data_IF_508345403142
#
_entry.id   IF_508345403142
#
_cell.length_a   1.000
_cell.length_b   1.000
_cell.length_c   1.000
_cell.angle_alpha   90.00
_cell.angle_beta   90.00
_cell.angle_gamma   90.00
#
_symmetry.space_group_name_H-M   'P 1'
#
loop_
_entity.id
_entity.type
_entity.pdbx_description
1 polymer ?
#
# COMPACT_ATOMS: atom_id res chain seq x y z
N UNK A 1 -9.45 9.62 19.92
CA UNK A 1 -8.45 9.44 20.22
C UNK A 1 -7.04 10.16 19.45
N UNK A 2 -6.52 11.14 20.30
CA UNK A 2 -5.50 11.25 19.24
C UNK A 2 -4.09 10.32 19.08
N UNK A 3 -3.66 10.64 18.05
CA UNK A 3 -2.44 9.78 17.89
C UNK A 3 -1.49 10.15 18.64
N UNK A 4 -0.64 9.49 19.07
CA UNK A 4 0.44 9.28 20.13
C UNK A 4 1.40 8.90 19.33
N UNK A 5 2.43 9.68 19.18
CA UNK A 5 3.70 9.60 18.99
C UNK A 5 4.88 9.11 20.00
N UNK A 6 4.77 9.80 20.68
CA UNK A 6 5.41 9.56 22.29
C UNK A 6 4.54 8.68 22.90
N UNK A 7 5.93 7.43 23.52
CA UNK A 7 5.14 6.33 24.25
C UNK A 7 4.63 4.81 23.78
N UNK A 8 4.07 5.51 22.72
CA UNK A 8 3.19 4.05 21.84
C UNK A 8 3.51 4.73 20.46
N UNK A 9 4.15 3.43 19.96
CA UNK A 9 4.12 3.65 18.13
C UNK A 9 3.20 3.48 17.37
N UNK A 10 3.32 4.85 16.33
CA UNK A 10 2.13 4.78 15.67
C UNK A 10 2.63 4.79 14.06
N UNK A 11 2.17 3.90 13.71
CA UNK A 11 2.44 3.13 12.14
C UNK A 11 2.00 4.32 11.16
N UNK A 12 3.04 4.56 10.21
CA UNK A 12 2.24 5.24 9.40
C UNK A 12 1.58 4.97 8.27
N UNK A 13 0.86 3.59 8.21
CA UNK A 13 0.29 3.34 7.49
C UNK A 13 -1.13 3.76 8.05
N UNK A 14 -1.33 3.91 9.50
CA UNK A 14 -2.19 4.21 10.51
C UNK A 14 -2.54 5.77 10.36
N UNK A 15 -1.25 6.52 10.11
CA UNK A 15 -1.53 8.11 10.11
C UNK A 15 -2.05 8.36 8.54
N UNK A 16 -1.73 7.64 7.47
CA UNK A 16 -2.12 7.75 6.18
C UNK A 16 -3.82 7.79 6.31
N UNK A 17 -4.15 6.57 6.77
CA UNK A 17 -5.18 6.36 7.12
C UNK A 17 -6.08 7.36 7.76
N UNK A 18 -5.83 7.24 8.93
CA UNK A 18 -6.77 8.75 10.38
C UNK A 18 -6.18 10.33 9.23
N UNK A 19 -5.44 10.56 8.33
CA UNK A 19 -5.45 11.86 8.12
C UNK A 19 -6.74 12.01 6.50
N UNK A 20 -6.70 10.76 6.09
CA UNK A 20 -7.40 11.05 5.14
C UNK A 20 -6.97 11.07 4.17
N UNK A 21 -6.02 10.89 3.67
CA UNK A 21 -5.19 10.72 2.58
C UNK A 21 -5.93 10.46 1.15
N UNK A 22 -6.06 11.28 0.36
CA UNK A 22 -6.85 10.36 -0.86
C UNK A 22 -5.90 11.01 -2.23
N UNK A 23 -5.73 10.38 -3.73
CA UNK A 23 -5.20 10.55 -4.74
C UNK A 23 -4.00 10.47 -4.63
N UNK A 24 -3.42 11.66 -4.91
CA UNK A 24 -2.27 11.48 -5.34
C UNK A 24 -1.32 12.19 -3.73
N UNK A 25 -1.70 12.29 -3.12
CA UNK A 25 -1.20 12.54 -1.78
C UNK A 25 -1.29 10.94 -0.46
N UNK A 26 -2.17 10.16 -0.92
CA UNK A 26 -1.99 9.15 -0.62
C UNK A 26 -1.02 8.37 -1.66
N UNK A 27 -1.07 8.24 -2.77
CA UNK A 27 0.47 7.46 -3.33
C UNK A 27 1.79 8.32 -2.79
N UNK A 28 1.89 9.54 -2.76
CA UNK A 28 2.96 9.59 -2.32
C UNK A 28 3.51 9.34 -0.89
N UNK A 29 2.18 8.89 0.00
CA UNK A 29 2.15 9.06 1.23
C UNK A 29 2.87 7.65 1.25
N UNK A 30 2.22 6.93 0.76
CA UNK A 30 1.88 5.05 0.66
C UNK A 30 3.51 4.76 0.20
N UNK A 31 4.34 5.17 -0.91
CA UNK A 31 5.43 5.32 -1.64
C UNK A 31 6.41 5.45 -0.84
N UNK A 32 6.39 6.48 0.19
CA UNK A 32 7.74 6.93 0.46
C UNK A 32 7.95 6.22 2.01
N UNK A 33 9.27 6.22 2.04
CA UNK A 33 9.68 5.53 3.37
C UNK A 33 10.09 6.48 4.58
N UNK A 34 9.58 5.87 5.88
CA UNK A 34 9.67 6.94 6.70
C UNK A 34 11.17 6.56 7.30
N UNK A 35 11.84 7.70 7.01
CA UNK A 35 13.10 7.72 7.77
C UNK A 35 13.41 8.16 9.02
N UNK A 36 12.60 9.56 9.53
CA UNK A 36 12.10 9.94 10.95
C UNK A 36 10.81 10.12 11.20
N UNK A 37 10.47 10.01 12.20
CA UNK A 37 8.86 10.10 12.28
C UNK A 37 8.94 10.56 14.19
N UNK A 38 8.61 12.52 14.30
CA UNK A 38 8.84 12.91 15.63
C UNK A 38 7.18 13.08 15.77
N UNK A 39 7.09 14.28 17.04
CA UNK A 39 6.01 14.76 17.11
C UNK A 39 5.00 15.54 16.12
N UNK A 40 6.71 16.34 16.10
CA UNK A 40 6.14 17.70 15.10
C UNK A 40 6.25 17.73 13.59
N UNK A 41 7.20 16.52 13.17
CA UNK A 41 7.91 16.28 11.77
C UNK A 41 8.09 14.76 11.28
N UNK A 42 7.82 14.67 10.06
CA UNK A 42 8.45 13.40 9.42
C UNK A 42 9.41 13.44 8.36
N UNK A 43 10.41 12.62 8.52
CA UNK A 43 11.33 12.77 7.64
C UNK A 43 11.32 11.61 6.28
N UNK A 44 10.64 12.03 5.45
CA UNK A 44 10.35 10.69 3.96
C UNK A 44 11.30 10.75 2.70
N UNK A 45 11.71 9.35 2.69
CA UNK A 45 12.49 9.11 1.28
C UNK A 45 11.65 8.55 0.57
N UNK A 46 11.63 8.84 -0.90
CA UNK A 46 10.69 8.91 -2.13
C UNK A 46 11.94 8.59 -3.36
N UNK A 47 11.61 7.59 -3.86
CA UNK A 47 12.63 6.75 -5.50
C UNK A 47 11.81 8.06 -6.86
N UNK A 48 10.54 8.14 -6.33
CA UNK A 48 9.87 8.58 -7.70
C UNK A 48 9.87 9.89 -6.82
N UNK A 49 10.74 10.91 -7.60
CA UNK A 49 10.85 12.31 -7.41
C UNK A 49 9.69 13.50 -7.71
N UNK A 50 9.00 12.58 -9.43
CA UNK A 50 7.86 13.56 -9.80
C UNK A 50 6.65 13.56 -8.99
N UNK A 51 6.19 12.71 -7.98
CA UNK A 51 5.52 13.10 -7.07
C UNK A 51 5.47 14.18 -5.97
N UNK A 52 6.92 14.54 -5.84
CA UNK A 52 7.75 15.28 -4.81
C UNK A 52 7.81 16.51 -5.39
N UNK A 53 6.03 17.87 -4.79
CA UNK A 53 6.24 18.98 -5.37
C UNK A 53 5.56 19.77 -4.47
N UNK A 54 6.23 21.03 -4.51
CA UNK A 54 6.31 21.84 -3.24
C UNK A 54 4.62 21.74 -2.97
N UNK A 55 3.66 21.58 -4.14
CA UNK A 55 2.44 21.45 -3.70
C UNK A 55 1.80 20.32 -3.04
N UNK A 56 2.37 19.59 -3.33
CA UNK A 56 1.80 18.04 -2.93
C UNK A 56 2.68 17.76 -1.11
N UNK A 57 3.87 18.40 -1.03
CA UNK A 57 4.13 18.52 0.70
C UNK A 57 3.42 19.65 1.18
N UNK A 58 2.86 20.98 0.95
CA UNK A 58 2.32 21.92 1.52
C UNK A 58 0.81 21.18 1.83
N UNK A 59 -0.28 20.25 0.94
CA UNK A 59 -0.94 19.79 1.12
C UNK A 59 -0.99 18.65 2.13
N UNK A 60 -0.25 17.84 1.96
CA UNK A 60 0.48 16.59 2.99
C UNK A 60 0.83 17.41 4.52
N UNK A 61 1.42 18.53 4.66
CA UNK A 61 1.51 19.21 5.96
C UNK A 61 0.51 19.48 6.30
N UNK A 62 -0.54 20.03 5.64
CA UNK A 62 -1.80 20.49 6.11
C UNK A 62 -2.57 19.72 6.62
N UNK A 63 -2.67 18.63 6.20
CA UNK A 63 -3.48 17.30 6.54
C UNK A 63 -3.22 16.36 7.44
N UNK A 64 -2.02 16.28 7.51
CA UNK A 64 -0.99 16.12 9.24
C UNK A 64 -1.42 16.95 10.23
N UNK A 65 -0.84 18.08 9.67
CA UNK A 65 -1.24 18.80 10.62
C UNK A 65 -2.72 19.22 11.36
N UNK A 66 -3.53 18.91 10.65
CA UNK A 66 -5.20 18.70 10.98
C UNK A 66 -5.39 17.36 11.60
N UNK A 67 -4.08 16.61 11.29
CA UNK A 67 -4.45 15.20 12.22
C UNK A 67 -4.09 14.65 13.45
N UNK A 68 -3.23 15.78 13.94
CA UNK A 68 -2.16 15.64 14.72
C UNK A 68 -2.31 17.18 16.11
N UNK A 69 -3.81 17.82 15.31
CA UNK A 69 -4.06 18.80 15.92
C UNK A 69 -3.00 20.11 16.26
N UNK A 70 -2.03 19.91 15.98
CA UNK A 70 -0.64 20.74 15.73
C UNK A 70 -0.07 20.88 14.16
N UNK A 71 1.08 22.38 14.38
CA UNK A 71 1.82 22.03 13.07
C UNK A 71 2.54 20.90 13.15
N UNK A 72 2.16 20.48 11.92
CA UNK A 72 3.62 19.20 11.63
C UNK A 72 4.39 19.56 9.96
N UNK A 73 5.29 19.16 10.50
CA UNK A 73 6.47 19.60 8.97
C UNK A 73 6.34 17.83 8.06
N UNK A 74 6.57 18.69 6.94
CA UNK A 74 6.91 16.97 6.06
C UNK A 74 8.42 17.60 5.42
N UNK A 75 9.32 16.54 5.49
CA UNK A 75 10.45 16.69 4.79
C UNK A 75 10.82 15.71 3.91
N UNK A 76 11.13 16.16 2.59
CA UNK A 76 11.59 14.94 1.73
C UNK A 76 12.80 14.78 1.54
N UNK A 77 13.79 13.71 1.28
CA UNK A 77 14.79 13.52 0.93
C UNK A 77 14.76 12.71 -0.60
N UNK A 78 15.53 12.80 -1.38
CA UNK A 78 16.18 12.22 -2.45
C UNK A 78 16.78 10.73 -2.47
N UNK A 79 16.46 9.79 -2.41
CA UNK A 79 17.17 8.42 -2.71
C UNK A 79 15.73 7.08 -3.50
N UNK A 80 16.50 6.29 -2.98
CA UNK A 80 15.54 5.04 -3.36
C UNK A 80 15.65 4.43 -2.04
N UNK A 81 14.27 3.83 -1.98
CA UNK A 81 13.84 3.44 -0.88
C UNK A 81 14.12 2.00 -0.50
N UNK A 82 14.07 1.40 0.55
CA UNK A 82 14.71 0.04 0.50
C UNK A 82 13.38 -0.92 0.26
N UNK A 83 13.63 -2.36 0.19
CA UNK A 83 12.52 -2.40 -0.01
C UNK A 83 11.80 -3.20 1.09
N UNK A 84 10.90 -3.37 0.74
CA UNK A 84 9.46 -3.44 1.93
C UNK A 84 9.56 -2.59 2.69
N UNK A 85 9.98 -0.92 2.72
CA UNK A 85 10.14 -0.06 3.57
C UNK A 85 9.04 0.29 3.50
N UNK A 86 7.91 0.83 2.39
CA UNK A 86 6.83 1.65 2.41
C UNK A 86 6.02 0.91 2.66
N UNK A 87 4.48 1.58 2.56
CA UNK A 87 3.23 1.02 2.93
C UNK A 87 3.02 0.07 1.50
N UNK A 88 3.16 1.03 0.42
CA UNK A 88 2.85 0.30 -0.61
C UNK A 88 3.17 -0.57 -0.92
N UNK A 89 4.60 -0.69 -0.82
CA UNK A 89 5.46 -2.12 -0.86
C UNK A 89 4.49 -3.62 0.15
N UNK A 90 4.55 -3.10 1.37
CA UNK A 90 3.49 -3.75 2.40
C UNK A 90 2.42 -4.21 1.70
N UNK A 91 1.82 -3.81 1.07
CA UNK A 91 0.42 -4.07 0.39
C UNK A 91 0.83 -5.19 -1.04
N UNK A 92 2.03 -4.40 -1.25
CA UNK A 92 2.03 -4.95 -2.82
C UNK A 92 2.23 -6.54 -2.22
N UNK A 93 2.92 -7.08 -1.39
CA UNK A 93 3.53 -7.95 -0.52
C UNK A 93 2.44 -9.18 -0.17
N UNK A 94 1.43 -8.38 0.26
CA UNK A 94 0.34 -8.86 1.11
C UNK A 94 -0.41 -9.23 -0.27
N UNK A 95 -1.11 -8.65 -1.27
CA UNK A 95 -1.65 -8.75 -2.41
C UNK A 95 -1.22 -9.93 -3.21
N UNK A 96 0.23 -10.34 -3.00
CA UNK A 96 1.19 -11.16 -3.75
C UNK A 96 1.06 -12.98 -3.03
N UNK A 97 0.97 -12.49 -1.58
CA UNK A 97 0.66 -13.30 -0.52
C UNK A 97 -0.90 -14.43 -0.75
N UNK A 98 -1.55 -13.13 -0.82
CA UNK A 98 -3.27 -13.44 -0.59
C UNK A 98 -3.52 -14.20 -2.23
N UNK A 99 -2.74 -13.57 -4.24
CA UNK A 99 -2.48 -14.11 -4.56
C UNK A 99 -2.26 -15.45 -4.66
N UNK A 100 -0.99 -15.99 -4.07
CA UNK A 100 -0.68 -17.27 -3.68
C UNK A 100 -1.32 -18.25 -2.94
N UNK A 101 -1.94 -17.69 -2.01
CA UNK A 101 -2.54 -18.99 -1.38
C UNK A 101 -3.59 -19.26 -2.02
N UNK A 102 -4.96 -18.10 -2.47
CA UNK A 102 -5.58 -18.35 -3.79
C UNK A 102 -5.48 -19.05 -4.65
N UNK A 103 -4.10 -19.33 -6.00
CA UNK A 103 -3.76 -20.31 -6.25
C UNK A 103 -3.61 -21.17 -6.07
N UNK A 104 -3.08 -21.75 -4.50
CA UNK A 104 -2.87 -23.09 -3.74
C UNK A 104 -4.26 -23.69 -3.50
N UNK A 105 -5.20 -23.22 -3.07
CA UNK A 105 -6.38 -23.50 -2.80
C UNK A 105 -7.38 -23.88 -4.13
N UNK A 106 -7.15 -23.01 -5.04
CA UNK A 106 -7.58 -23.22 -6.45
C UNK A 106 -6.85 -24.42 -6.91
N UNK A 107 -5.75 -25.13 -6.96
CA UNK A 107 -5.41 -26.37 -7.58
C UNK A 107 -5.29 -27.46 -6.81
N UNK A 108 -5.75 -27.25 -5.36
CA UNK A 108 -5.97 -28.10 -4.46
C UNK A 108 -7.78 -28.49 -4.12
N UNK A 109 -8.65 -27.52 -4.91
CA UNK A 109 -9.84 -28.09 -4.84
C UNK A 109 -10.33 -29.23 -5.79
N UNK A 110 -10.98 -30.16 -5.11
CA UNK A 110 -11.31 -31.67 -5.59
C UNK A 110 -11.86 -31.06 -7.09
N UNK A 111 -12.80 -30.32 -7.27
CA UNK A 111 -13.63 -30.10 -8.10
C UNK A 111 -12.22 -29.54 -9.50
N UNK A 112 -11.85 -28.72 -9.08
CA UNK A 112 -10.78 -28.25 -10.14
C UNK A 112 -10.09 -28.98 -10.78
N UNK A 113 -9.30 -29.99 -9.60
CA UNK A 113 -8.77 -31.34 -10.11
C UNK A 113 -9.25 -32.48 -11.27
N UNK A 114 -10.78 -32.47 -10.66
CA UNK A 114 -11.40 -33.34 -11.79
C UNK A 114 -11.65 -33.05 -12.90
N UNK A 115 -11.65 -31.39 -13.17
CA UNK A 115 -12.07 -31.24 -14.21
C UNK A 115 -10.87 -30.76 -15.04
N UNK A 116 -10.03 -30.61 -14.79
CA UNK A 116 -8.44 -30.55 -14.89
C UNK A 116 -8.21 -32.14 -15.47
N UNK A 117 -8.61 -33.29 -15.00
CA UNK A 117 -8.17 -34.60 -15.01
C UNK A 117 -9.04 -34.64 -16.69
N UNK A 118 -10.76 -34.48 -16.47
CA UNK A 118 -11.12 -34.43 -17.89
C UNK A 118 -10.53 -33.84 -18.77
N UNK A 119 -10.13 -32.76 -18.89
CA UNK A 119 -9.91 -32.19 -19.96
C UNK A 119 -8.28 -31.96 -20.27
N UNK A 120 -7.71 -32.93 -19.63
CA UNK A 120 -6.10 -33.07 -19.90
C UNK A 120 -5.01 -31.87 -20.13
N UNK A 121 -6.01 -30.87 -19.44
CA UNK A 121 -4.98 -29.42 -19.41
C UNK A 121 -4.50 -29.44 -18.14
N UNK A 122 -3.39 -28.14 -18.54
CA UNK A 122 -2.24 -27.62 -16.99
C UNK A 122 -2.98 -26.28 -16.69
N UNK A 123 -2.92 -26.03 -15.60
CA UNK A 123 -3.34 -24.68 -15.28
C UNK A 123 -2.35 -23.33 -15.85
N UNK A 124 -2.11 -22.64 -15.96
CA UNK A 124 -1.61 -21.06 -16.43
C UNK A 124 -1.75 -20.32 -15.12
N UNK A 125 -0.84 -20.84 -14.22
CA UNK A 125 -0.50 -20.01 -13.01
C UNK A 125 -0.81 -18.60 -12.70
N UNK A 126 0.00 -17.92 -13.81
CA UNK A 126 -0.39 -16.45 -13.78
C UNK A 126 -1.29 -15.80 -13.89
N UNK A 127 -2.61 -16.56 -14.15
CA UNK A 127 -4.01 -16.51 -15.37
C UNK A 127 -4.88 -16.34 -14.17
N UNK A 128 -4.55 -16.90 -12.87
CA UNK A 128 -5.25 -16.96 -11.52
C UNK A 128 -5.07 -16.06 -10.74
N UNK A 129 -6.21 -15.14 -10.56
CA UNK A 129 -6.29 -13.62 -10.04
C UNK A 129 -7.50 -13.08 -9.21
N UNK A 130 -8.11 -12.72 -8.28
CA UNK A 130 -9.13 -12.69 -8.15
C UNK A 130 -10.06 -11.67 -9.02
N UNK A 131 -11.26 -11.51 -8.89
CA UNK A 131 -12.05 -11.44 -9.85
C UNK A 131 -12.40 -10.25 -9.73
N UNK A 132 -12.48 -9.11 -10.98
CA UNK A 132 -12.51 -7.77 -10.43
C UNK A 132 -14.13 -7.56 -11.46
N UNK A 133 -15.04 -6.61 -11.27
CA UNK A 133 -15.95 -6.44 -11.63
C UNK A 133 -15.13 -6.36 -13.21
N UNK A 134 -14.95 -6.43 -13.91
CA UNK A 134 -14.52 -6.05 -15.10
C UNK A 134 -13.97 -7.61 -15.33
N UNK A 135 -13.93 -8.77 -14.99
CA UNK A 135 -13.30 -10.01 -15.02
C UNK A 135 -14.80 -10.93 -14.85
N UNK A 136 -15.74 -10.53 -13.91
CA UNK A 136 -16.85 -11.00 -13.70
C UNK A 136 -17.25 -10.68 -14.84
N UNK A 137 -17.78 -9.10 -15.49
CA UNK A 137 -18.14 -9.55 -17.08
C UNK A 137 -17.99 -9.97 -17.82
N UNK A 138 -16.40 -10.34 -18.02
CA UNK A 138 -15.93 -10.70 -18.97
C UNK A 138 -15.88 -12.53 -18.93
N UNK A 139 -16.38 -12.79 -17.86
CA UNK A 139 -17.03 -14.20 -17.37
C UNK A 139 -18.37 -14.85 -18.37
N UNK A 140 -18.83 -13.73 -18.09
CA UNK A 140 -20.55 -14.22 -18.68
C UNK A 140 -20.42 -14.58 -20.27
#
# INVERSE_FOLDING_TARGET
MQPSIDGAPLSWREIIAGAGLAGPLKVLAAESQVIELTRDRVQLRLGVQSLVTEQNRRFLEERLSAYFGRPFRVLFEAGATEAGATVADADRRRRAKEHQEMVERFKNDPLVKEVLRLFGGTIDVSSIRPLSEEEKRGAE
#
